data_IF_086072602598
#
_entry.id   IF_086072602598
#
_cell.length_a   1.000
_cell.length_b   1.000
_cell.length_c   1.000
_cell.angle_alpha   90.00
_cell.angle_beta   90.00
_cell.angle_gamma   90.00
#
_symmetry.space_group_name_H-M   'P 1'
#
loop_
_entity.id
_entity.type
_entity.pdbx_description
1 polymer ?
#
# COMPACT_ATOMS: atom_id res chain seq x y z
N UNK A 1 6.04 12.76 12.98
CA UNK A 1 8.26 12.41 13.12
C UNK A 1 8.09 13.06 11.65
N UNK A 2 8.86 14.07 11.42
CA UNK A 2 9.10 14.31 10.02
C UNK A 2 10.36 13.11 9.31
N UNK A 3 9.98 13.04 8.39
CA UNK A 3 10.37 11.69 7.03
C UNK A 3 10.60 12.12 5.72
N UNK A 4 11.63 11.55 5.13
CA UNK A 4 11.84 12.00 4.45
C UNK A 4 11.22 11.60 3.08
N UNK A 5 10.82 12.35 2.33
CA UNK A 5 9.74 11.55 0.96
C UNK A 5 10.73 11.60 -0.31
N UNK A 6 11.85 10.41 -0.37
CA UNK A 6 12.81 10.27 -1.21
C UNK A 6 11.26 9.77 -2.49
N UNK A 7 10.70 10.03 -2.66
CA UNK A 7 10.12 9.08 -4.19
C UNK A 7 9.45 10.63 -4.30
N UNK A 8 8.90 11.42 -4.26
CA UNK A 8 8.71 13.29 -4.50
C UNK A 8 10.07 13.67 -4.85
N UNK A 9 11.20 13.95 -4.24
CA UNK A 9 12.45 14.27 -4.17
C UNK A 9 12.87 13.65 -5.66
N UNK A 10 12.98 12.17 -6.31
CA UNK A 10 13.22 11.60 -7.06
C UNK A 10 12.56 11.96 -8.42
N UNK A 11 11.30 12.06 -8.28
CA UNK A 11 10.43 12.45 -9.50
C UNK A 11 10.40 13.74 -9.68
N UNK A 12 10.93 14.87 -8.83
CA UNK A 12 10.88 16.38 -9.08
C UNK A 12 12.55 16.41 -10.12
N UNK A 13 13.49 15.65 -9.74
CA UNK A 13 14.93 15.51 -9.81
C UNK A 13 14.82 14.98 -11.20
N UNK A 14 14.39 14.00 -12.06
CA UNK A 14 13.85 13.04 -12.75
C UNK A 14 12.61 14.34 -13.60
N UNK A 15 12.30 14.90 -13.43
CA UNK A 15 11.23 15.91 -13.87
C UNK A 15 12.44 17.16 -14.67
N UNK A 16 13.27 17.76 -13.77
CA UNK A 16 14.47 18.82 -14.39
C UNK A 16 15.24 18.52 -15.09
N UNK A 17 16.02 16.93 -14.59
CA UNK A 17 17.03 16.90 -15.65
C UNK A 17 16.90 15.83 -16.47
N UNK A 18 17.48 16.43 -17.76
CA UNK A 18 17.03 15.15 -18.60
C UNK A 18 17.90 13.39 -18.44
N UNK A 19 17.53 12.40 -18.77
CA UNK A 19 17.98 10.93 -18.61
C UNK A 19 18.62 10.77 -19.49
N UNK A 20 19.47 11.49 -19.67
CA UNK A 20 20.90 11.36 -20.90
C UNK A 20 22.09 10.35 -20.18
N UNK A 21 22.03 10.05 -18.80
CA UNK A 21 22.95 9.28 -18.63
C UNK A 21 23.51 8.19 -19.04
N UNK A 22 24.32 7.13 -19.46
CA UNK A 22 24.39 5.77 -20.11
C UNK A 22 24.74 5.04 -18.95
N UNK A 23 24.95 5.64 -17.56
CA UNK A 23 24.93 4.92 -16.38
C UNK A 23 23.71 4.97 -15.25
N UNK A 24 23.32 4.35 -14.11
CA UNK A 24 22.57 4.81 -13.36
C UNK A 24 22.98 5.17 -12.29
N UNK A 25 24.54 4.94 -12.09
CA UNK A 25 25.81 5.24 -11.50
C UNK A 25 25.62 7.10 -11.31
N UNK A 26 25.79 7.32 -12.39
CA UNK A 26 26.15 9.09 -12.87
C UNK A 26 25.04 9.26 -12.13
N UNK A 27 23.67 9.59 -12.54
CA UNK A 27 22.74 9.57 -11.83
C UNK A 27 22.33 9.89 -10.56
N UNK A 28 22.66 8.57 -10.19
CA UNK A 28 22.68 8.71 -8.65
C UNK A 28 23.61 9.69 -7.74
N UNK A 29 25.01 9.87 -8.30
CA UNK A 29 25.86 10.56 -7.42
C UNK A 29 25.14 12.19 -7.94
N UNK A 30 24.68 12.40 -8.86
CA UNK A 30 24.14 13.46 -9.57
C UNK A 30 22.81 13.87 -8.44
N UNK A 31 21.61 13.44 -8.39
CA UNK A 31 20.53 13.38 -7.43
C UNK A 31 20.82 13.75 -6.14
N UNK A 32 22.47 13.00 -5.68
CA UNK A 32 22.59 13.12 -3.96
C UNK A 32 23.21 14.36 -4.06
N UNK A 33 24.29 15.22 -5.29
CA UNK A 33 24.46 16.76 -4.95
C UNK A 33 23.07 17.26 -5.40
N UNK A 34 22.74 16.98 -5.91
CA UNK A 34 21.18 18.06 -6.10
C UNK A 34 20.48 18.26 -4.87
N UNK A 35 20.50 17.35 -4.02
CA UNK A 35 19.73 17.16 -2.36
C UNK A 35 20.15 18.34 -1.68
N UNK A 36 21.74 18.54 -1.50
CA UNK A 36 22.50 19.10 -1.06
C UNK A 36 22.77 20.50 -1.69
N UNK A 37 22.08 20.86 -2.77
CA UNK A 37 21.86 22.34 -3.10
C UNK A 37 21.33 22.76 -2.09
N UNK A 38 21.62 23.97 -1.77
CA UNK A 38 21.03 24.86 -0.90
C UNK A 38 19.76 25.73 -1.89
N UNK A 39 18.78 25.72 -1.18
CA UNK A 39 17.66 26.53 -2.08
C UNK A 39 16.53 27.48 -1.24
N UNK A 40 16.31 28.87 -1.83
CA UNK A 40 15.23 29.13 -1.03
C UNK A 40 14.69 28.37 -0.28
N UNK A 41 14.11 28.70 1.20
CA UNK A 41 12.97 28.25 1.63
C UNK A 41 11.62 29.06 1.32
N UNK A 42 10.81 28.31 1.35
CA UNK A 42 9.46 28.49 0.94
C UNK A 42 8.69 28.99 2.03
N UNK A 43 9.29 28.75 3.67
CA UNK A 43 8.59 29.04 5.01
C UNK A 43 9.19 30.47 5.25
N UNK A 44 10.63 30.51 5.14
CA UNK A 44 11.32 31.77 5.93
C UNK A 44 12.34 32.58 4.62
N UNK A 45 11.62 33.78 4.30
CA UNK A 45 12.14 34.78 3.33
C UNK A 45 13.61 35.32 3.95
N UNK A 46 14.15 34.77 3.31
CA UNK A 46 16.02 35.28 3.81
C UNK A 46 17.21 33.88 4.28
N UNK A 47 16.65 32.86 4.27
CA UNK A 47 17.09 32.04 5.23
C UNK A 47 16.91 30.67 3.74
N UNK A 48 18.38 29.99 3.23
CA UNK A 48 18.85 28.91 2.36
C UNK A 48 18.62 27.71 3.33
N UNK A 49 17.95 26.65 2.71
CA UNK A 49 18.19 25.34 3.26
C UNK A 49 18.64 24.55 2.56
N UNK A 50 19.36 23.19 2.43
CA UNK A 50 19.22 22.35 1.47
C UNK A 50 18.63 21.67 1.00
N UNK A 51 18.03 21.60 0.19
CA UNK A 51 16.79 20.94 -0.94
C UNK A 51 16.48 19.87 -0.05
N UNK A 52 17.09 18.95 0.76
CA UNK A 52 16.17 17.45 0.86
C UNK A 52 15.42 18.13 2.21
N UNK A 53 15.73 19.14 2.89
CA UNK A 53 14.72 19.96 4.15
C UNK A 53 13.21 20.77 3.24
N UNK A 54 13.16 20.47 1.82
CA UNK A 54 12.02 20.77 0.93
C UNK A 54 10.92 19.59 1.35
N UNK A 55 11.70 18.46 0.48
CA UNK A 55 10.89 17.08 1.17
C UNK A 55 10.77 16.36 2.00
N UNK A 56 11.02 16.94 3.12
CA UNK A 56 10.50 16.19 4.83
C UNK A 56 9.18 16.67 4.62
N UNK A 57 8.44 15.50 5.26
CA UNK A 57 6.57 15.22 5.19
C UNK A 57 6.21 14.84 6.72
N UNK A 58 5.43 15.51 7.30
CA UNK A 58 5.28 15.08 8.70
C UNK A 58 4.11 13.89 8.18
N UNK A 59 4.53 12.75 8.79
CA UNK A 59 3.91 11.43 8.57
C UNK A 59 3.49 11.16 10.58
N UNK A 60 1.94 11.03 10.19
CA UNK A 60 1.35 10.50 11.62
C UNK A 60 1.81 9.28 12.12
N UNK A 61 2.24 8.95 12.82
CA UNK A 61 2.57 7.40 12.91
C UNK A 61 1.09 7.29 13.88
N UNK A 62 0.55 7.97 14.30
CA UNK A 62 -0.62 7.40 15.00
C UNK A 62 -0.80 5.98 15.25
N UNK A 63 -0.81 5.43 16.06
CA UNK A 63 -1.73 3.93 15.93
C UNK A 63 -2.81 3.95 15.60
N UNK A 64 -2.99 2.94 14.54
CA UNK A 64 -4.06 2.86 14.05
C UNK A 64 -5.37 2.32 14.90
N UNK A 65 -5.97 2.98 15.94
CA UNK A 65 -6.89 2.00 16.62
C UNK A 65 -7.40 1.14 15.94
N UNK A 66 -7.24 -0.18 16.08
CA UNK A 66 -7.50 -1.11 15.16
C UNK A 66 -8.70 -1.39 16.09
N UNK A 67 -10.17 -0.97 14.81
CA UNK A 67 -11.68 -1.19 15.25
C UNK A 67 -11.36 -2.38 14.91
N UNK A 68 -12.50 -3.46 15.91
CA UNK A 68 -12.11 -5.04 15.32
C UNK A 68 -12.72 -5.43 13.93
N UNK A 69 -13.82 -4.05 13.38
CA UNK A 69 -14.78 -4.42 12.55
C UNK A 69 -14.19 -3.77 11.03
N UNK A 70 -12.84 -3.61 10.90
CA UNK A 70 -12.01 -3.00 9.80
C UNK A 70 -10.50 -3.47 9.80
N UNK A 71 -10.27 -4.90 9.88
CA UNK A 71 -8.97 -4.87 9.09
C UNK A 71 -8.20 -4.28 7.89
N UNK A 72 -7.44 -3.53 8.73
CA UNK A 72 -6.44 -2.63 7.73
C UNK A 72 -4.86 -3.74 7.54
N UNK A 73 -4.79 -4.14 6.73
CA UNK A 73 -3.12 -5.17 6.58
C UNK A 73 -2.45 -4.07 6.85
N UNK A 74 -1.55 -4.53 7.48
CA UNK A 74 -0.40 -3.57 7.59
C UNK A 74 0.22 -4.44 6.46
N UNK A 75 1.38 -3.21 5.57
CA UNK A 75 1.96 -3.84 3.88
C UNK A 75 2.98 -4.69 4.57
N UNK A 76 3.04 -5.48 5.18
CA UNK A 76 3.94 -7.20 5.21
C UNK A 76 2.62 -7.70 4.79
N UNK A 77 1.75 -7.78 5.08
CA UNK A 77 1.06 -8.53 4.06
C UNK A 77 0.45 -8.28 2.46
N UNK A 78 0.84 -9.08 1.73
CA UNK A 78 0.59 -8.40 0.65
C UNK A 78 -0.80 -8.69 0.30
N UNK A 79 -1.74 -7.60 0.10
CA UNK A 79 -3.20 -7.91 0.04
C UNK A 79 -3.58 -9.15 -1.17
N UNK A 80 -3.49 -10.12 -0.68
CA UNK A 80 -4.42 -11.53 -1.27
C UNK A 80 -5.38 -11.57 -2.43
N UNK A 81 -5.60 -10.67 -2.24
CA UNK A 81 -7.08 -10.70 -3.64
C UNK A 81 -6.92 -10.95 -4.89
N UNK A 82 -5.89 -11.42 -5.18
CA UNK A 82 -5.43 -12.46 -6.52
C UNK A 82 -5.92 -13.85 -6.62
N UNK A 83 -6.68 -13.70 -5.22
CA UNK A 83 -7.13 -15.41 -5.06
C UNK A 83 -8.52 -14.93 -3.73
N UNK A 84 -9.81 -14.85 -4.54
CA UNK A 84 -10.85 -14.27 -4.12
C UNK A 84 -10.94 -15.40 -2.40
N UNK A 85 -11.54 -14.39 -1.67
CA UNK A 85 -12.08 -14.88 -0.43
C UNK A 85 -13.38 -15.98 -0.45
N UNK A 86 -13.36 -17.10 -0.35
CA UNK A 86 -14.25 -17.65 -0.65
C UNK A 86 -15.40 -17.17 0.34
N UNK A 87 -15.42 -16.43 1.49
CA UNK A 87 -16.95 -16.08 2.05
C UNK A 87 -17.40 -14.49 1.75
N UNK A 88 -17.31 -14.04 0.96
CA UNK A 88 -18.34 -13.50 0.09
C UNK A 88 -19.30 -14.16 -0.29
N UNK A 89 -20.77 -13.87 0.85
CA UNK A 89 -21.90 -14.62 0.04
C UNK A 89 -22.81 -13.99 -0.72
N UNK A 90 -23.03 -13.70 -2.15
CA UNK A 90 -24.26 -13.30 -2.40
C UNK A 90 -24.84 -14.60 -2.24
N UNK A 91 -26.52 -13.89 -1.41
CA UNK A 91 -27.44 -14.79 -1.26
C UNK A 91 -28.64 -14.87 -2.69
N UNK A 92 -28.35 -16.19 -2.92
CA UNK A 92 -29.18 -16.49 -3.58
C UNK A 92 -29.38 -17.90 -3.43
N UNK A 93 -30.27 -18.50 -2.89
CA UNK A 93 -30.85 -19.87 -2.86
C UNK A 93 -30.17 -21.12 -2.40
N UNK A 94 -30.21 -21.02 -1.24
CA UNK A 94 -29.42 -22.06 -0.47
C UNK A 94 -30.06 -23.60 -0.03
N UNK A 95 -29.23 -24.62 0.03
CA UNK A 95 -29.89 -26.05 0.28
C UNK A 95 -29.69 -26.03 1.43
N UNK A 96 -30.06 -26.84 2.44
CA UNK A 96 -29.73 -27.42 3.45
C UNK A 96 -29.17 -28.41 3.35
N UNK A 97 -27.83 -28.99 4.30
CA UNK A 97 -27.08 -30.11 4.16
C UNK A 97 -28.05 -30.74 5.03
N UNK A 98 -28.22 -32.25 4.38
CA UNK A 98 -29.23 -33.54 4.80
C UNK A 98 -28.29 -33.92 6.49
N UNK A 99 -26.98 -33.83 6.71
CA UNK A 99 -26.30 -34.28 7.93
C UNK A 99 -26.51 -32.91 8.94
N UNK A 100 -25.42 -32.35 8.66
CA UNK A 100 -25.37 -31.44 9.57
C UNK A 100 -26.50 -29.78 9.65
N UNK A 101 -27.24 -29.88 8.82
CA UNK A 101 -27.96 -28.35 8.64
C UNK A 101 -28.02 -27.41 8.27
N UNK A 102 -26.24 -27.19 7.96
CA UNK A 102 -25.70 -25.97 7.54
C UNK A 102 -26.16 -25.47 6.19
N UNK A 103 -26.55 -24.29 5.78
CA UNK A 103 -27.09 -23.67 4.88
C UNK A 103 -25.96 -23.94 3.42
N UNK A 104 -25.95 -24.51 2.64
CA UNK A 104 -25.15 -24.42 0.98
C UNK A 104 -25.66 -23.98 0.17
N UNK A 105 -24.84 -23.62 -0.69
CA UNK A 105 -24.96 -23.16 -1.81
C UNK A 105 -25.69 -24.14 -2.65
N UNK A 106 -26.61 -23.66 -3.39
CA UNK A 106 -27.69 -24.46 -4.31
C UNK A 106 -26.79 -25.64 -5.12
N UNK A 107 -25.76 -25.03 -5.81
CA UNK A 107 -24.74 -25.84 -6.48
C UNK A 107 -23.69 -26.85 -5.45
N UNK A 108 -23.77 -26.80 -4.34
CA UNK A 108 -22.92 -27.46 -3.34
C UNK A 108 -23.06 -29.10 -3.49
N UNK A 109 -21.63 -29.56 -4.40
CA UNK A 109 -21.68 -31.15 -3.83
C UNK A 109 -21.42 -31.37 -2.72
N UNK A 110 -20.80 -31.39 -2.06
CA UNK A 110 -20.27 -31.56 -0.90
C UNK A 110 -20.01 -30.45 0.19
N UNK A 111 -20.76 -30.86 2.06
CA UNK A 111 -20.31 -30.15 2.74
C UNK A 111 -19.58 -29.71 2.60
N UNK A 112 -19.04 -28.20 3.21
CA UNK A 112 -17.38 -27.96 3.79
C UNK A 112 -17.74 -28.00 5.38
N UNK A 113 -18.66 -27.99 6.00
CA UNK A 113 -18.54 -28.41 7.59
C UNK A 113 -18.30 -29.87 8.03
N UNK A 114 -19.52 -30.69 7.02
CA UNK A 114 -19.45 -32.06 7.78
C UNK A 114 -18.84 -32.89 6.52
N UNK A 115 -18.42 -32.45 5.79
CA UNK A 115 -17.56 -33.76 4.68
C UNK A 115 -18.95 -34.16 3.85
N UNK A 116 -20.17 -34.39 3.85
CA UNK A 116 -21.05 -35.48 3.42
C UNK A 116 -21.12 -34.87 2.31
N UNK A 117 -21.65 -35.81 1.12
CA UNK A 117 -22.25 -35.71 -0.49
C UNK A 117 -23.07 -35.19 -0.73
N UNK A 118 -23.74 -33.85 -1.19
CA UNK A 118 -24.96 -33.17 -1.24
C UNK A 118 -25.35 -33.71 -2.59
N UNK A 119 -26.19 -35.07 -3.13
CA UNK A 119 -27.35 -35.15 -4.02
C UNK A 119 -28.24 -34.47 -4.07
#
# INVERSE_FOLDING_TARGET
>A
MEVFDGKKAAQEYMSKHTLAFSTPELTLMRFAFWLGDTVPDPKNEGKTIPRMMTFMTEQDFAPVLIDDDTYVPTGAVKNSGLYGNPNEETVSEGKFCSECGTKLSATAKFCPECGTTQE
#
